data_IF_500465282212
#
_entry.id   IF_500465282212
#
_cell.length_a   1.000
_cell.length_b   1.000
_cell.length_c   1.000
_cell.angle_alpha   90.00
_cell.angle_beta   90.00
_cell.angle_gamma   90.00
#
_symmetry.space_group_name_H-M   'P 1'
#
loop_
_entity.id
_entity.type
_entity.pdbx_description
1 polymer ?
#
# COMPACT_ATOMS: atom_id res chain seq x y z
N UNK A 1 -7.20 -23.66 -15.60
CA UNK A 1 -6.22 -23.10 -16.34
C UNK A 1 -5.45 -22.20 -15.24
N UNK A 2 -4.80 -22.24 -14.29
CA UNK A 2 -3.70 -21.45 -13.51
C UNK A 2 -2.73 -20.65 -14.49
N UNK A 3 -3.12 -19.12 -14.61
CA UNK A 3 -2.13 -18.64 -15.47
C UNK A 3 -1.12 -18.61 -14.30
N UNK A 4 -0.22 -19.37 -14.97
CA UNK A 4 0.83 -18.83 -14.34
C UNK A 4 1.74 -17.98 -14.60
N UNK A 5 1.89 -16.60 -13.83
CA UNK A 5 2.36 -15.37 -14.47
C UNK A 5 3.79 -15.43 -15.12
N UNK A 6 4.14 -15.00 -16.13
CA UNK A 6 5.56 -15.06 -16.72
C UNK A 6 5.97 -13.53 -16.92
N UNK A 7 7.93 -13.98 -17.47
CA UNK A 7 8.24 -12.59 -17.53
C UNK A 7 7.31 -12.00 -18.81
N UNK A 8 7.56 -11.09 -19.13
CA UNK A 8 6.54 -10.29 -20.37
C UNK A 8 5.28 -10.08 -19.80
N UNK A 9 4.56 -10.69 -19.52
CA UNK A 9 3.41 -10.70 -19.25
C UNK A 9 2.45 -9.28 -18.75
N UNK A 10 1.28 -8.86 -18.80
CA UNK A 10 0.86 -7.81 -18.22
C UNK A 10 0.32 -7.82 -16.98
N UNK A 11 0.86 -7.03 -16.18
CA UNK A 11 0.00 -6.61 -14.56
C UNK A 11 -0.73 -4.94 -14.64
N UNK A 12 -1.53 -4.64 -14.11
CA UNK A 12 -2.10 -3.68 -13.93
C UNK A 12 -1.53 -3.18 -12.41
N UNK A 13 -0.55 -2.18 -12.24
CA UNK A 13 -0.27 -1.18 -11.11
C UNK A 13 -0.07 0.04 -11.05
N UNK A 14 0.20 0.44 -9.96
CA UNK A 14 0.16 1.98 -9.75
C UNK A 14 1.55 2.77 -10.17
N UNK A 15 1.54 3.18 -11.62
CA UNK A 15 3.08 3.97 -11.78
C UNK A 15 2.55 5.30 -11.31
N UNK A 16 4.14 5.94 -10.64
CA UNK A 16 4.92 6.38 -9.51
C UNK A 16 4.81 7.66 -10.43
N UNK A 17 5.30 7.70 -11.94
CA UNK A 17 5.32 8.41 -13.49
C UNK A 17 3.78 9.18 -13.66
N UNK A 18 2.75 8.23 -14.08
CA UNK A 18 1.81 8.21 -15.00
C UNK A 18 0.44 9.10 -13.45
N UNK A 19 1.17 8.58 -12.14
CA UNK A 19 0.41 8.70 -11.06
C UNK A 19 -1.68 8.09 -10.67
N UNK A 20 -1.21 6.94 -11.93
CA UNK A 20 -2.59 6.48 -11.88
C UNK A 20 -2.38 5.14 -12.38
N UNK A 21 -3.24 4.25 -12.14
CA UNK A 21 -3.13 2.75 -12.56
C UNK A 21 -2.78 2.29 -14.33
N UNK A 22 -2.14 1.16 -14.63
CA UNK A 22 -1.75 1.09 -15.99
C UNK A 22 -1.34 0.06 -16.02
N UNK A 23 -1.42 -0.63 -17.41
CA UNK A 23 -0.77 -1.45 -18.00
C UNK A 23 0.31 -1.25 -17.97
N UNK A 24 1.44 -2.64 -16.71
CA UNK A 24 2.75 -2.71 -16.75
C UNK A 24 3.17 -4.22 -17.31
N UNK A 25 3.76 -4.17 -17.69
CA UNK A 25 4.86 -5.53 -18.38
C UNK A 25 5.85 -5.85 -17.38
N UNK A 26 5.95 -7.18 -16.81
CA UNK A 26 6.70 -8.29 -15.70
C UNK A 26 8.43 -7.73 -16.74
N UNK A 27 9.45 -7.41 -15.68
CA UNK A 27 10.38 -7.26 -16.25
C UNK A 27 11.34 -7.72 -15.18
N UNK A 28 10.93 -8.18 -13.87
CA UNK A 28 11.76 -9.01 -12.87
C UNK A 28 10.96 -10.04 -12.31
N UNK A 29 10.83 -11.42 -12.09
CA UNK A 29 10.27 -11.66 -11.22
C UNK A 29 11.60 -13.08 -10.20
N UNK A 30 11.00 -13.16 -8.77
CA UNK A 30 11.80 -14.15 -8.27
C UNK A 30 10.69 -15.49 -7.59
N UNK A 31 11.13 -16.67 -8.55
CA UNK A 31 10.31 -17.33 -8.54
C UNK A 31 8.73 -17.08 -9.15
N UNK A 32 7.60 -17.07 -8.19
CA UNK A 32 6.51 -17.43 -8.62
C UNK A 32 6.07 -15.19 -7.93
N UNK A 33 7.15 -14.72 -7.48
CA UNK A 33 6.83 -13.21 -6.87
C UNK A 33 7.75 -12.31 -7.74
N UNK A 34 6.59 -11.31 -8.76
CA UNK A 34 6.65 -10.48 -9.63
C UNK A 34 7.28 -9.28 -8.44
N UNK A 35 8.90 -9.11 -8.76
CA UNK A 35 9.75 -7.80 -8.27
C UNK A 35 9.94 -6.49 -8.96
N UNK A 36 9.85 -6.48 -10.25
CA UNK A 36 9.71 -5.15 -11.08
C UNK A 36 8.86 -5.36 -11.85
N UNK A 37 7.97 -4.06 -12.63
CA UNK A 37 7.25 -3.73 -13.39
C UNK A 37 7.79 -2.81 -14.70
N UNK A 38 7.65 -2.68 -15.66
CA UNK A 38 7.74 -1.78 -16.25
C UNK A 38 6.43 -0.78 -17.11
N UNK A 39 5.98 0.26 -17.06
CA UNK A 39 4.84 1.10 -17.54
C UNK A 39 4.86 1.29 -18.45
N UNK A 40 3.58 0.42 -19.61
CA UNK A 40 3.99 0.49 -21.17
C UNK A 40 3.32 1.56 -21.53
N UNK A 41 2.61 2.83 -20.67
CA UNK A 41 2.31 3.97 -21.55
C UNK A 41 3.86 4.88 -21.09
N UNK A 42 4.73 4.99 -19.82
CA UNK A 42 5.95 6.05 -20.10
C UNK A 42 6.83 5.15 -19.77
N UNK A 43 7.23 4.23 -20.13
CA UNK A 43 8.47 3.07 -20.05
C UNK A 43 9.29 2.85 -18.81
N UNK A 44 8.32 3.51 -17.86
CA UNK A 44 9.33 3.51 -16.43
C UNK A 44 9.30 2.76 -15.93
N UNK A 45 9.94 2.15 -15.13
CA UNK A 45 10.27 1.15 -14.23
C UNK A 45 10.07 1.00 -13.02
N UNK A 46 9.59 0.70 -12.43
CA UNK A 46 9.60 -0.08 -11.28
C UNK A 46 9.18 -1.02 -10.36
N UNK A 47 9.65 -0.66 -8.52
CA UNK A 47 9.07 -2.21 -7.69
C UNK A 47 7.93 -2.21 -8.28
N UNK A 48 6.95 -3.79 -8.08
CA UNK A 48 5.59 -3.75 -7.81
C UNK A 48 5.30 -3.69 -6.96
N UNK A 49 3.97 -2.96 -6.95
CA UNK A 49 3.60 -2.86 -5.46
C UNK A 49 2.37 -3.17 -4.86
N UNK A 50 1.79 -4.73 -6.01
CA UNK A 50 1.12 -5.50 -5.71
C UNK A 50 -0.13 -5.11 -5.60
N UNK A 51 -0.59 -3.82 -6.54
CA UNK A 51 -1.96 -3.23 -6.16
C UNK A 51 -2.18 -3.12 -4.95
N UNK A 52 -1.63 -3.15 -3.40
CA UNK A 52 -1.63 -2.89 -2.23
C UNK A 52 -1.81 -1.68 -2.08
N UNK A 53 -2.84 -0.73 -1.84
CA UNK A 53 -3.22 0.24 -1.81
C UNK A 53 -3.42 0.60 -0.07
N UNK A 54 -1.92 0.59 0.02
CA UNK A 54 -1.90 0.78 2.31
C UNK A 54 -3.42 -0.07 2.86
N UNK A 55 -3.51 -1.11 2.52
CA UNK A 55 -3.88 -1.60 3.32
C UNK A 55 -3.49 -2.35 4.69
N UNK A 56 -2.68 -1.57 5.31
CA UNK A 56 -2.77 -2.06 6.76
C UNK A 56 -4.89 -1.84 7.10
N UNK A 57 -4.60 -3.50 7.60
CA UNK A 57 -6.10 -4.11 7.99
C UNK A 57 -5.70 -3.52 9.66
N UNK A 58 -5.76 -2.20 9.52
CA UNK A 58 -6.34 -1.19 11.22
C UNK A 58 -7.99 -1.85 11.01
N UNK A 59 -8.42 -2.64 12.47
CA UNK A 59 -9.30 -2.87 12.85
C UNK A 59 -9.73 -1.48 13.18
N UNK A 60 -11.40 -1.80 12.52
CA UNK A 60 -12.46 -0.73 12.72
C UNK A 60 -12.06 0.32 14.26
N UNK A 61 -11.74 -0.19 15.13
CA UNK A 61 -11.45 0.08 16.20
C UNK A 61 -9.94 1.10 15.94
N UNK A 62 -8.80 0.51 15.59
CA UNK A 62 -7.86 1.82 15.68
C UNK A 62 -8.10 3.00 14.65
N UNK A 63 -8.53 2.44 13.79
CA UNK A 63 -8.85 3.54 12.43
C UNK A 63 -9.86 4.69 12.99
N UNK A 64 -10.79 3.91 13.85
CA UNK A 64 -11.27 5.31 14.86
C UNK A 64 -10.59 5.78 16.09
N UNK A 65 -10.03 5.51 16.74
CA UNK A 65 -9.09 5.82 17.93
C UNK A 65 -8.13 6.89 17.47
N UNK A 66 -7.74 6.49 16.34
CA UNK A 66 -6.51 7.06 15.54
C UNK A 66 -6.89 8.95 15.19
N UNK A 67 -8.85 8.52 14.42
CA UNK A 67 -8.86 9.77 14.38
C UNK A 67 -9.58 10.48 15.27
N UNK A 68 -10.32 9.96 16.07
CA UNK A 68 -10.37 10.48 17.53
C UNK A 68 -9.13 11.45 18.59
N UNK A 69 -8.28 10.27 18.45
CA UNK A 69 -6.78 11.53 18.76
C UNK A 69 -6.77 12.76 18.10
N UNK A 70 -6.74 12.76 16.20
CA UNK A 70 -6.38 13.63 15.81
C UNK A 70 -7.46 14.83 15.96
N UNK A 71 -8.98 14.83 16.29
CA UNK A 71 -9.58 15.23 16.49
C UNK A 71 -9.85 16.05 17.90
N UNK A 72 -9.36 15.46 18.71
CA UNK A 72 -8.80 16.22 20.45
C UNK A 72 -7.87 17.23 20.20
N UNK A 73 -6.72 16.59 19.60
CA UNK A 73 -5.86 17.70 19.79
C UNK A 73 -6.05 18.70 18.53
N UNK A 74 -6.57 18.98 17.80
CA UNK A 74 -7.34 19.74 16.97
C UNK A 74 -8.35 20.89 17.72
N UNK A 75 -8.63 20.39 18.66
CA UNK A 75 -9.50 21.15 19.64
C UNK A 75 -9.03 21.82 20.83
N UNK A 76 -7.80 21.47 20.81
CA UNK A 76 -6.75 22.01 22.53
C UNK A 76 -7.52 21.59 23.64
N UNK A 77 -7.76 20.10 23.37
CA UNK A 77 -7.94 18.77 24.66
C UNK A 77 -6.99 18.30 25.15
N UNK A 78 -6.30 19.01 26.23
CA UNK A 78 -5.64 18.04 26.81
C UNK A 78 -5.40 16.72 27.18
N UNK A 79 -4.91 15.15 26.15
CA UNK A 79 -4.93 13.95 26.61
C UNK A 79 -4.34 13.57 28.67
N UNK A 80 -5.63 13.60 29.13
CA UNK A 80 -4.91 13.49 30.64
C UNK A 80 -4.30 11.80 30.50
N UNK A 81 -3.06 11.82 30.40
CA UNK A 81 -2.47 10.92 30.59
C UNK A 81 -1.40 10.69 31.94
N UNK A 82 -1.64 9.61 32.86
CA UNK A 82 -1.15 8.13 33.13
C UNK A 82 -1.85 7.22 34.43
N UNK A 83 -1.33 6.22 34.02
CA UNK A 83 -0.92 4.98 34.83
C UNK A 83 -1.19 5.13 36.67
N UNK A 84 -1.71 3.74 36.84
CA UNK A 84 -1.71 2.77 37.90
C UNK A 84 -2.33 1.89 37.90
N UNK A 85 -2.21 0.49 38.07
CA UNK A 85 -0.78 -0.33 38.92
C UNK A 85 -0.71 -1.93 38.41
N UNK A 86 -0.29 -2.43 38.21
CA UNK A 86 0.02 -3.54 38.45
C UNK A 86 0.51 -3.92 39.31
N UNK A 87 0.13 -4.97 40.26
CA UNK A 87 0.71 -5.84 41.29
C UNK A 87 -1.25 -6.82 41.91
#
# INVERSE_FOLDING_TARGET
MEAMMRLGDYIDDHCSRCKRTTDHSIVAMAGEEVLKTRCRTCGNEHKYRQNKGRSKEMTAKEAFDKVLASVTNAQGGEPTSKRKKKE
#
